data_IF_270205299845
#
_entry.id   IF_270205299845
#
_cell.length_a   1.000
_cell.length_b   1.000
_cell.length_c   1.000
_cell.angle_alpha   90.00
_cell.angle_beta   90.00
_cell.angle_gamma   90.00
#
_symmetry.space_group_name_H-M   'P 1'
#
loop_
_entity.id
_entity.type
_entity.pdbx_description
1 polymer ?
#
# COMPACT_ATOMS: atom_id res chain seq x y z
N UNK A 1 -21.24 5.56 20.85
CA UNK A 1 -19.99 5.45 21.44
C UNK A 1 -19.65 6.66 22.19
N UNK A 2 -19.66 6.92 23.57
CA UNK A 2 -19.21 8.62 24.16
C UNK A 2 -18.00 8.19 24.41
N UNK A 3 -16.74 9.00 23.28
CA UNK A 3 -15.44 9.13 23.84
C UNK A 3 -15.50 9.82 25.10
N UNK A 4 -15.06 9.05 25.78
CA UNK A 4 -14.43 10.00 27.29
C UNK A 4 -12.97 10.60 27.02
N UNK A 5 -12.98 11.63 27.39
CA UNK A 5 -11.31 12.55 27.15
C UNK A 5 -10.76 11.78 27.74
N UNK A 6 -9.28 11.66 26.93
CA UNK A 6 -8.38 11.40 28.17
C UNK A 6 -7.40 11.94 28.64
N UNK A 7 -6.46 11.71 29.96
CA UNK A 7 -6.43 12.86 30.76
C UNK A 7 -5.12 13.55 30.07
N UNK A 8 -5.03 14.99 30.11
CA UNK A 8 -4.27 15.80 29.55
C UNK A 8 -2.31 14.87 29.36
N UNK A 9 -2.14 14.34 30.79
CA UNK A 9 -0.70 13.64 30.20
C UNK A 9 -0.83 12.63 29.22
N UNK A 10 -1.96 11.74 28.99
CA UNK A 10 -1.87 10.95 28.08
C UNK A 10 -2.12 11.25 26.17
N UNK A 11 -3.24 12.23 26.69
CA UNK A 11 -3.22 12.95 25.49
C UNK A 11 -1.49 13.93 24.70
N UNK A 12 -0.89 14.58 25.73
CA UNK A 12 0.62 14.88 25.08
C UNK A 12 1.14 13.27 24.95
N UNK A 13 1.31 13.05 25.59
CA UNK A 13 2.02 11.72 25.22
C UNK A 13 1.87 10.94 24.23
N UNK A 14 0.79 10.63 23.56
CA UNK A 14 0.10 10.04 22.55
C UNK A 14 0.91 11.01 21.11
N UNK A 15 -0.13 12.30 21.61
CA UNK A 15 1.05 13.56 20.29
C UNK A 15 2.21 13.82 20.16
N UNK A 16 2.95 13.66 20.83
CA UNK A 16 4.43 13.35 21.01
C UNK A 16 5.00 11.85 20.42
N UNK A 17 4.31 10.70 20.75
CA UNK A 17 4.73 9.50 20.15
C UNK A 17 4.39 9.72 18.58
N UNK A 18 2.79 10.48 18.33
CA UNK A 18 2.63 10.37 16.74
C UNK A 18 3.64 11.54 15.93
N UNK A 19 4.39 12.24 16.60
CA UNK A 19 5.01 13.32 16.09
C UNK A 19 6.72 12.51 16.05
N UNK A 20 7.12 11.55 16.70
CA UNK A 20 8.17 10.82 17.11
C UNK A 20 7.78 10.00 15.62
N UNK A 21 7.33 9.29 15.37
CA UNK A 21 6.82 7.76 14.24
C UNK A 21 6.46 8.35 12.84
N UNK A 22 5.67 10.03 12.87
CA UNK A 22 5.90 10.70 11.55
C UNK A 22 7.69 10.81 11.20
N UNK A 23 7.87 11.51 12.22
CA UNK A 23 9.59 11.83 12.02
C UNK A 23 10.27 10.84 11.59
N UNK A 24 10.57 9.65 12.00
CA UNK A 24 10.74 8.44 11.62
C UNK A 24 10.04 8.01 9.80
N UNK A 25 9.16 7.60 9.80
CA UNK A 25 8.88 7.71 8.34
C UNK A 25 9.04 8.69 7.32
N UNK A 26 9.17 9.62 7.75
CA UNK A 26 9.99 11.07 6.85
C UNK A 26 11.65 10.26 6.56
N UNK A 27 12.08 9.92 8.05
CA UNK A 27 13.76 10.03 7.69
C UNK A 27 14.19 8.71 7.19
N UNK A 28 13.13 7.52 7.04
CA UNK A 28 13.03 6.61 6.36
C UNK A 28 12.78 6.67 5.08
N UNK A 29 11.71 6.99 4.84
CA UNK A 29 11.26 7.56 2.93
C UNK A 29 12.59 8.33 2.28
N UNK A 30 13.57 9.54 3.23
CA UNK A 30 14.34 9.96 2.56
C UNK A 30 16.16 9.82 2.65
N UNK A 31 16.66 8.62 3.43
CA UNK A 31 17.72 8.51 4.12
C UNK A 31 17.96 6.63 3.94
N UNK A 32 16.43 6.31 3.78
CA UNK A 32 16.58 4.50 3.77
C UNK A 32 16.57 4.40 5.36
N UNK A 33 16.70 2.58 5.43
CA UNK A 33 16.91 1.84 6.64
C UNK A 33 18.36 1.91 7.82
N UNK A 34 19.14 2.32 6.91
CA UNK A 34 20.64 2.63 7.39
C UNK A 34 21.00 3.94 7.71
N UNK A 35 20.36 4.91 6.94
CA UNK A 35 20.30 6.21 7.21
C UNK A 35 19.42 6.10 8.37
N UNK A 36 18.47 5.63 8.45
CA UNK A 36 17.29 5.97 9.85
C UNK A 36 17.83 5.61 11.14
N UNK A 37 19.07 6.87 11.63
CA UNK A 37 19.38 6.56 12.87
C UNK A 37 18.54 7.34 13.87
N UNK A 38 18.38 6.80 15.34
CA UNK A 38 18.16 7.75 16.63
C UNK A 38 18.53 8.84 16.80
N UNK A 39 19.57 9.55 16.16
CA UNK A 39 19.86 10.82 16.47
C UNK A 39 19.44 11.74 15.13
N UNK A 40 18.80 11.21 13.93
CA UNK A 40 18.47 11.47 13.22
C UNK A 40 17.13 12.26 12.88
N UNK A 41 16.10 10.59 13.79
CA UNK A 41 14.85 11.14 14.20
C UNK A 41 14.57 11.54 14.97
N UNK A 42 15.64 11.54 16.21
CA UNK A 42 15.36 12.70 17.38
C UNK A 42 15.30 13.53 16.88
N UNK A 43 16.33 14.40 16.30
CA UNK A 43 16.66 16.13 15.76
C UNK A 43 15.20 16.13 14.79
N UNK A 44 14.91 15.17 13.63
CA UNK A 44 13.75 15.55 13.10
C UNK A 44 12.17 16.01 14.25
N UNK A 45 11.61 14.71 15.15
CA UNK A 45 10.79 14.99 15.94
C UNK A 45 10.68 16.29 16.88
N UNK A 46 11.74 16.50 17.14
CA UNK A 46 12.09 17.92 18.09
C UNK A 46 12.14 17.44 19.45
N UNK A 47 13.11 16.13 19.87
CA UNK A 47 13.51 15.16 20.67
C UNK A 47 14.99 15.13 20.63
N UNK A 48 15.34 14.73 22.08
CA UNK A 48 16.68 14.32 23.00
C UNK A 48 16.51 12.88 22.39
N UNK A 49 17.56 11.92 22.06
CA UNK A 49 17.69 10.59 21.83
C UNK A 49 16.93 9.99 22.80
N UNK A 50 17.60 10.13 24.17
CA UNK A 50 16.96 9.60 25.63
C UNK A 50 15.91 9.52 25.63
N UNK A 51 14.73 10.64 24.87
CA UNK A 51 13.25 10.66 25.00
C UNK A 51 13.28 9.41 24.23
N UNK A 52 13.64 8.87 23.15
CA UNK A 52 13.75 8.19 22.23
C UNK A 52 13.92 6.74 22.78
N UNK A 53 14.59 6.30 23.81
CA UNK A 53 14.87 5.28 24.45
C UNK A 53 14.35 5.04 25.86
N UNK A 54 13.88 5.88 26.32
CA UNK A 54 12.61 6.30 27.39
C UNK A 54 11.66 5.23 26.94
N UNK A 55 11.00 5.02 25.57
CA UNK A 55 10.01 4.73 25.00
C UNK A 55 10.22 3.15 24.12
N UNK A 56 11.08 3.48 24.03
CA UNK A 56 11.75 2.36 22.32
C UNK A 56 13.25 1.66 23.33
N UNK A 57 13.28 0.70 23.78
CA UNK A 57 14.17 0.14 23.92
C UNK A 57 15.91 0.18 23.05
N UNK A 58 15.65 -0.13 22.05
CA UNK A 58 16.27 0.26 20.68
C UNK A 58 15.34 0.92 19.08
N UNK A 59 16.89 0.96 18.58
CA UNK A 59 16.21 1.38 16.97
C UNK A 59 15.13 -0.07 16.61
N UNK A 60 15.45 -1.09 17.06
CA UNK A 60 14.70 -2.21 16.42
C UNK A 60 13.42 -1.99 16.48
N UNK A 61 13.11 -2.00 18.13
CA UNK A 61 11.69 -1.50 18.80
C UNK A 61 10.56 -0.47 18.36
N UNK A 62 11.53 0.65 17.51
CA UNK A 62 11.39 1.75 17.18
C UNK A 62 10.59 1.79 15.38
N UNK A 63 11.74 0.73 15.12
CA UNK A 63 11.22 0.57 13.42
C UNK A 63 10.31 -0.50 13.53
N UNK A 64 10.38 -1.40 13.85
CA UNK A 64 8.58 -2.13 14.35
C UNK A 64 7.66 -1.16 13.96
N UNK A 65 7.55 -0.69 15.44
CA UNK A 65 6.52 0.46 16.00
C UNK A 65 5.73 1.42 14.21
N UNK A 66 6.85 1.60 13.97
CA UNK A 66 6.77 2.64 12.37
C UNK A 66 6.19 1.49 11.35
N UNK A 67 6.34 0.38 10.89
CA UNK A 67 5.91 -0.60 10.22
C UNK A 67 4.89 -1.21 10.54
N UNK A 68 4.24 -1.34 11.63
CA UNK A 68 3.16 -1.64 12.16
C UNK A 68 1.90 -0.80 12.03
N UNK A 69 2.51 0.40 12.88
CA UNK A 69 1.78 2.09 12.64
C UNK A 69 0.94 2.17 11.26
N UNK A 70 2.42 2.06 10.14
CA UNK A 70 1.72 2.43 8.57
C UNK A 70 0.93 1.05 8.23
N UNK A 71 1.19 0.12 8.12
CA UNK A 71 0.61 -0.92 7.74
C UNK A 71 -1.02 -1.18 8.45
N UNK A 72 -1.22 -0.87 10.04
CA UNK A 72 -2.20 -0.29 10.64
C UNK A 72 -3.13 0.82 9.60
N UNK A 73 -2.49 1.63 9.40
CA UNK A 73 -3.34 2.87 8.82
C UNK A 73 -3.29 2.75 7.19
N UNK A 74 -2.98 2.18 6.56
CA UNK A 74 -3.26 1.52 4.94
C UNK A 74 -4.58 0.28 5.00
N UNK A 75 -4.18 -0.22 6.08
CA UNK A 75 -5.52 -1.13 5.97
C UNK A 75 -6.65 -0.85 6.69
N UNK A 76 -7.04 0.32 7.41
CA UNK A 76 -7.40 1.02 8.13
C UNK A 76 -7.93 2.04 6.75
N UNK A 77 -7.54 3.26 6.23
CA UNK A 77 -7.56 3.40 4.75
C UNK A 77 -8.75 2.56 3.99
N UNK A 78 -8.13 1.42 3.56
CA UNK A 78 -8.84 0.39 2.62
C UNK A 78 -10.14 -0.01 3.11
N UNK A 79 -10.16 -0.26 4.46
CA UNK A 79 -11.46 -0.72 5.14
C UNK A 79 -12.23 0.45 4.79
N UNK A 80 -11.95 1.68 5.05
CA UNK A 80 -12.76 2.83 4.47
C UNK A 80 -13.07 2.81 2.88
N UNK A 81 -12.29 2.77 2.21
CA UNK A 81 -12.74 3.14 0.90
C UNK A 81 -13.78 1.62 0.09
N UNK A 82 -13.46 0.73 0.71
CA UNK A 82 -14.30 -0.23 0.80
C UNK A 82 -15.66 -0.23 1.64
N UNK A 83 -15.82 0.35 2.02
CA UNK A 83 -16.77 0.27 3.05
C UNK A 83 -17.67 1.25 2.25
N UNK A 84 -17.08 2.49 0.80
CA UNK A 84 -17.95 3.37 0.62
C UNK A 84 -19.02 2.83 -0.28
N UNK A 85 -20.21 2.81 -0.24
CA UNK A 85 -21.10 2.06 -1.39
C UNK A 85 -21.13 2.76 -2.51
N UNK A 86 -21.13 4.30 -2.39
CA UNK A 86 -21.08 4.89 -3.40
C UNK A 86 -19.63 4.74 -4.35
N UNK A 87 -18.58 4.46 -4.12
CA UNK A 87 -17.59 4.11 -5.08
C UNK A 87 -17.69 2.76 -5.76
N UNK A 88 -18.37 2.03 -5.12
CA UNK A 88 -18.70 0.59 -5.92
C UNK A 88 -20.03 0.57 -6.64
N UNK A 89 -21.30 1.05 -6.48
CA UNK A 89 -22.70 1.19 -6.93
C UNK A 89 -22.30 1.07 -7.81
N UNK A 90 -23.08 0.12 -9.07
CA UNK A 90 -23.50 0.00 -10.26
C UNK A 90 -21.59 -0.17 -11.43
N UNK A 91 -20.68 -0.65 -10.51
CA UNK A 91 -19.39 -0.52 -11.26
C UNK A 91 -19.42 -2.33 -11.93
N UNK A 92 -19.04 -2.03 -13.23
CA UNK A 92 -19.27 -3.75 -13.80
C UNK A 92 -17.59 -3.98 -13.40
N UNK A 93 -17.44 -5.61 -13.36
CA UNK A 93 -16.31 -6.59 -12.84
C UNK A 93 -14.82 -5.59 -13.57
N UNK A 94 -14.96 -5.21 -14.63
CA UNK A 94 -13.81 -4.26 -15.54
C UNK A 94 -13.47 -3.60 -14.74
N UNK A 95 -14.32 -2.67 -14.20
CA UNK A 95 -14.23 -1.12 -13.57
C UNK A 95 -13.46 -1.53 -12.52
N UNK A 96 -14.02 -2.50 -11.45
CA UNK A 96 -13.49 -3.23 -10.16
C UNK A 96 -12.20 -3.30 -10.21
N UNK A 97 -11.73 -4.18 -11.81
CA UNK A 97 -10.28 -4.62 -11.93
C UNK A 97 -9.47 -3.66 -12.23
N UNK A 98 -9.82 -2.71 -12.86
CA UNK A 98 -9.12 -1.32 -12.93
C UNK A 98 -8.41 -0.54 -12.09
N UNK A 99 -9.47 -0.25 -11.22
CA UNK A 99 -9.76 0.72 -9.81
C UNK A 99 -8.82 -0.08 -9.10
N UNK A 100 -9.00 -1.40 -9.00
CA UNK A 100 -8.26 -2.41 -7.42
C UNK A 100 -6.72 -2.14 -8.33
N UNK A 101 -6.39 -2.73 -9.31
CA UNK A 101 -5.15 -2.52 -9.74
C UNK A 101 -3.90 -1.54 -9.86
N UNK A 102 -4.78 -0.47 -10.59
CA UNK A 102 -4.73 1.15 -10.63
C UNK A 102 -3.92 2.10 -9.38
N UNK A 103 -4.85 1.24 -8.46
CA UNK A 103 -4.77 2.09 -7.33
C UNK A 103 -3.93 1.27 -6.46
N UNK A 104 -3.50 -0.41 -6.56
CA UNK A 104 -2.11 -0.82 -6.13
C UNK A 104 -0.74 -0.18 -6.76
N UNK A 105 -1.00 0.17 -8.35
CA UNK A 105 -0.16 0.82 -8.74
C UNK A 105 0.56 2.07 -8.29
N UNK A 106 -0.24 2.81 -8.66
CA UNK A 106 -0.26 4.26 -7.92
C UNK A 106 -0.29 4.74 -6.84
N UNK A 107 -0.70 3.60 -5.51
CA UNK A 107 0.41 3.13 -4.27
C UNK A 107 1.40 3.30 -4.23
N UNK A 108 2.06 2.06 -4.81
CA UNK A 108 3.44 1.67 -4.48
C UNK A 108 4.26 2.51 -5.59
N UNK A 109 3.87 3.64 -5.91
CA UNK A 109 4.21 4.65 -6.89
C UNK A 109 4.86 5.59 -5.95
N UNK A 110 3.62 5.96 -5.10
CA UNK A 110 3.42 7.32 -4.55
C UNK A 110 4.07 7.19 -3.14
N UNK A 111 4.54 6.02 -2.78
CA UNK A 111 5.07 5.83 -1.51
C UNK A 111 6.39 4.92 -1.82
N UNK A 112 6.69 4.42 -2.69
CA UNK A 112 7.92 3.82 -3.04
C UNK A 112 9.15 3.95 -1.74
N UNK A 113 9.62 5.48 -1.89
CA UNK A 113 10.50 5.72 -0.85
C UNK A 113 10.43 5.25 0.59
N UNK A 114 9.12 5.17 1.13
CA UNK A 114 9.17 4.51 2.33
C UNK A 114 8.34 3.08 1.99
N UNK A 115 7.91 2.57 1.31
CA UNK A 115 7.43 1.66 1.43
C UNK A 115 9.01 0.34 1.26
N UNK A 116 9.94 0.69 0.32
CA UNK A 116 11.10 -0.33 0.27
C UNK A 116 11.63 -0.27 1.92
N UNK A 117 12.18 0.37 2.39
CA UNK A 117 12.94 0.18 4.17
C UNK A 117 11.46 -0.50 4.47
N UNK A 118 10.27 -0.63 4.71
CA UNK A 118 9.56 -1.19 5.41
C UNK A 118 9.06 -2.28 5.22
N UNK A 119 9.34 -2.92 3.82
CA UNK A 119 9.55 -4.15 3.16
C UNK A 119 10.61 -5.02 3.56
N UNK A 120 11.68 -4.54 3.29
CA UNK A 120 12.94 -4.85 3.68
C UNK A 120 12.73 -5.59 5.37
N UNK A 121 12.59 -4.60 6.27
CA UNK A 121 12.07 -4.63 7.78
C UNK A 121 11.43 -5.68 7.68
N UNK A 122 10.21 -5.86 7.11
CA UNK A 122 9.52 -6.50 7.47
C UNK A 122 9.67 -8.30 7.03
N UNK A 123 10.61 -8.35 5.81
CA UNK A 123 10.33 -9.58 5.51
C UNK A 123 12.00 -10.18 6.04
N UNK A 124 13.08 -9.92 6.53
CA UNK A 124 14.14 -10.18 6.94
C UNK A 124 13.95 -10.01 8.45
N UNK A 125 13.11 -9.82 8.75
CA UNK A 125 12.85 -9.67 10.80
C UNK A 125 12.68 -10.99 11.34
N UNK A 126 13.87 -11.15 12.34
CA UNK A 126 14.40 -12.62 12.70
C UNK A 126 12.98 -13.12 13.77
N UNK A 127 11.86 -11.88 13.88
CA UNK A 127 10.94 -11.90 14.81
C UNK A 127 9.15 -12.31 14.10
N UNK A 128 9.45 -13.64 14.31
CA UNK A 128 8.18 -14.51 13.16
C UNK A 128 6.94 -13.74 13.64
N UNK A 129 6.46 -13.57 14.91
CA UNK A 129 5.31 -12.73 15.85
C UNK A 129 5.31 -11.53 14.95
N UNK A 130 6.34 -10.48 14.84
CA UNK A 130 6.37 -9.33 14.37
C UNK A 130 5.89 -9.64 12.66
N UNK A 131 7.06 -10.62 11.71
CA UNK A 131 6.35 -10.89 10.54
C UNK A 131 5.02 -11.25 10.39
N UNK A 132 4.53 -12.12 10.99
CA UNK A 132 3.04 -12.47 11.16
C UNK A 132 1.97 -11.19 11.09
N UNK A 133 2.20 -10.57 12.39
CA UNK A 133 1.79 -9.34 13.00
C UNK A 133 1.05 -8.57 11.07
N UNK A 134 2.11 -7.79 10.43
CA UNK A 134 2.18 -7.77 9.41
C UNK A 134 1.51 -7.74 8.20
N UNK A 135 1.54 -8.93 8.28
CA UNK A 135 1.44 -10.11 7.24
C UNK A 135 0.36 -10.05 7.10
N UNK A 136 -0.78 -10.57 8.50
CA UNK A 136 -1.93 -10.34 9.03
C UNK A 136 -2.59 -8.93 8.73
N UNK A 137 -1.93 -7.61 8.93
CA UNK A 137 -2.37 -6.34 8.57
C UNK A 137 -2.70 -5.90 6.63
N UNK A 138 -1.86 -6.53 6.45
CA UNK A 138 -1.75 -6.55 4.47
C UNK A 138 -2.89 -6.98 4.14
N UNK A 139 -3.01 -8.61 4.60
CA UNK A 139 -4.51 -9.16 4.20
C UNK A 139 -5.43 -9.13 5.25
N UNK A 140 -5.52 -7.90 6.09
CA UNK A 140 -7.03 -7.63 6.53
C UNK A 140 -8.33 -7.43 5.80
N UNK A 141 -7.99 -6.92 4.53
CA UNK A 141 -9.24 -6.33 3.94
C UNK A 141 -9.52 -7.29 2.54
N UNK A 142 -8.51 -7.80 2.40
CA UNK A 142 -8.06 -8.84 1.03
C UNK A 142 -9.50 -10.17 0.71
N UNK A 143 -10.17 -10.05 1.73
CA UNK A 143 -11.68 -11.22 1.95
C UNK A 143 -12.36 -10.46 1.69
N UNK A 144 -12.45 -9.14 1.91
CA UNK A 144 -13.78 -8.24 1.46
C UNK A 144 -13.43 -7.71 -0.13
N UNK A 145 -12.04 -7.37 -0.31
CA UNK A 145 -11.80 -7.18 -1.86
C UNK A 145 -12.16 -8.59 -2.43
N UNK A 146 -11.87 -9.88 -2.39
CA UNK A 146 -13.07 -10.90 -3.02
C UNK A 146 -14.22 -11.17 -3.21
N UNK A 147 -14.68 -10.66 -2.33
CA UNK A 147 -16.53 -10.23 -2.07
C UNK A 147 -16.50 -9.47 -2.94
N UNK A 148 -16.28 -8.20 -3.36
CA UNK A 148 -16.42 -7.18 -4.00
C UNK A 148 -16.71 -7.68 -5.68
N UNK A 149 -15.37 -8.80 -6.06
CA UNK A 149 -15.24 -8.88 -7.32
C UNK A 149 -16.17 -9.98 -7.19
N UNK A 150 -16.75 -11.19 -6.07
CA UNK A 150 -18.07 -12.22 -6.11
C UNK A 150 -19.35 -11.75 -6.88
N UNK A 151 -19.00 -10.16 -6.36
CA UNK A 151 -20.13 -9.88 -6.72
C UNK A 151 -20.91 -10.16 -8.46
N UNK A 152 -19.79 -10.35 -9.29
CA UNK A 152 -19.80 -10.45 -10.88
C UNK A 152 -19.82 -11.83 -11.48
N UNK A 153 -19.99 -12.99 -10.21
CA UNK A 153 -19.27 -14.42 -10.35
C UNK A 153 -20.15 -15.11 -11.58
N UNK A 154 -20.95 -14.54 -12.35
CA UNK A 154 -22.02 -14.88 -13.59
C UNK A 154 -20.52 -14.05 -14.61
N UNK A 155 -20.36 -13.31 -14.91
CA UNK A 155 -18.92 -12.89 -15.49
C UNK A 155 -17.58 -13.71 -15.28
N UNK A 156 -17.28 -14.58 -14.49
CA UNK A 156 -16.29 -15.32 -14.31
C UNK A 156 -16.24 -16.55 -15.10
N UNK A 157 -15.40 -16.66 -15.81
CA UNK A 157 -15.37 -18.03 -16.60
C UNK A 157 -15.07 -19.20 -16.31
N UNK A 158 -13.72 -18.76 -15.22
CA UNK A 158 -12.77 -19.65 -14.63
C UNK A 158 -13.60 -20.86 -13.75
N UNK A 159 -13.33 -21.94 -13.69
CA UNK A 159 -14.13 -23.44 -12.69
C UNK A 159 -13.93 -22.79 -11.33
N UNK A 160 -12.97 -22.02 -10.65
CA UNK A 160 -12.92 -21.90 -9.34
C UNK A 160 -12.72 -20.42 -9.17
N UNK A 161 -14.19 -19.12 -9.21
CA UNK A 161 -13.40 -17.86 -9.69
C UNK A 161 -13.45 -17.35 -8.16
N UNK A 162 -13.55 -17.73 -6.93
CA UNK A 162 -12.69 -16.46 -5.79
C UNK A 162 -11.46 -17.08 -5.90
N UNK A 163 -10.69 -19.13 -6.00
CA UNK A 163 -9.55 -19.21 -6.52
C UNK A 163 -8.94 -18.04 -7.45
N UNK A 164 -9.29 -17.94 -8.45
CA UNK A 164 -9.15 -17.12 -9.73
C UNK A 164 -8.94 -15.76 -9.48
N UNK A 165 -9.66 -14.63 -8.89
CA UNK A 165 -9.54 -13.47 -8.34
C UNK A 165 -9.07 -13.34 -7.11
N UNK A 166 -8.57 -14.22 -6.14
CA UNK A 166 -7.63 -14.47 -5.24
C UNK A 166 -5.83 -14.69 -5.56
N UNK A 167 -6.26 -15.47 -6.76
CA UNK A 167 -4.62 -15.70 -7.13
C UNK A 167 -3.98 -14.60 -7.64
N UNK A 168 -5.03 -14.15 -8.97
CA UNK A 168 -4.73 -13.01 -9.72
C UNK A 168 -4.30 -11.71 -9.04
N UNK A 169 -5.49 -11.43 -7.90
CA UNK A 169 -4.51 -10.49 -6.89
C UNK A 169 -3.16 -10.05 -5.75
N UNK A 170 -3.16 -11.48 -5.95
CA UNK A 170 -1.80 -12.12 -4.95
C UNK A 170 -0.69 -11.64 -6.51
N UNK A 171 -0.82 -12.19 -7.49
CA UNK A 171 -0.39 -12.04 -8.45
C UNK A 171 0.43 -11.02 -8.71
N UNK A 172 -0.60 -9.60 -8.71
CA UNK A 172 -0.49 -8.59 -8.94
C UNK A 172 0.14 -7.85 -8.21
N UNK A 173 0.27 -7.78 -6.93
CA UNK A 173 0.71 -7.88 -5.11
C UNK A 173 2.20 -7.87 -5.39
N UNK A 174 2.44 -9.41 -5.61
CA UNK A 174 3.80 -9.33 -5.37
C UNK A 174 4.56 -9.02 -6.41
N UNK A 175 3.89 -9.15 -7.97
CA UNK A 175 4.73 -8.14 -8.83
C UNK A 175 5.37 -6.96 -8.79
N UNK A 176 4.34 -5.84 -8.37
CA UNK A 176 4.34 -4.75 -7.74
C UNK A 176 5.26 -4.61 -6.50
N UNK A 177 5.02 -5.11 -5.58
CA UNK A 177 5.63 -5.38 -4.77
C UNK A 177 7.36 -6.29 -5.00
N UNK A 178 7.66 -6.70 -5.58
CA UNK A 178 9.27 -7.03 -6.16
C UNK A 178 9.45 -6.08 -7.21
N UNK A 179 8.78 -5.49 -8.48
CA UNK A 179 9.17 -3.86 -9.13
C UNK A 179 9.57 -3.19 -7.94
N UNK A 180 8.55 -2.45 -6.74
CA UNK A 180 9.52 -2.34 -6.36
C UNK A 180 10.41 -2.16 -5.15
N UNK A 181 10.69 -3.23 -5.09
CA UNK A 181 12.27 -3.88 -3.89
C UNK A 181 13.57 -3.91 -5.03
N UNK A 182 13.18 -3.55 -6.21
CA UNK A 182 14.44 -3.27 -7.60
C UNK A 182 15.19 -2.23 -7.05
N UNK A 183 15.97 -2.18 -6.92
CA UNK A 183 17.20 -0.88 -6.60
C UNK A 183 17.18 0.34 -7.68
N UNK A 184 15.62 0.83 -7.54
CA UNK A 184 16.01 2.17 -8.46
C UNK A 184 15.48 2.09 -9.73
N UNK A 185 14.60 1.40 -10.53
CA UNK A 185 14.28 1.04 -11.31
C UNK A 185 14.84 -0.02 -12.38
N UNK A 186 16.04 0.01 -12.11
CA UNK A 186 17.99 0.19 -13.25
C UNK A 186 17.57 -1.26 -13.42
N UNK A 187 17.01 -2.53 -12.99
CA UNK A 187 17.08 -4.14 -13.53
C UNK A 187 15.85 -3.75 -14.65
N UNK A 188 14.25 -3.65 -14.07
CA UNK A 188 13.64 -4.10 -14.89
C UNK A 188 13.40 -3.38 -15.36
N UNK A 189 13.56 -2.13 -15.57
CA UNK A 189 13.28 -0.79 -16.47
C UNK A 189 14.58 -0.95 -17.68
N UNK A 190 15.75 -1.35 -17.63
CA UNK A 190 17.05 -1.59 -18.64
C UNK A 190 16.54 -3.16 -19.11
N UNK A 191 15.94 -4.53 -18.47
CA UNK A 191 15.66 -5.55 -19.34
C UNK A 191 14.03 -5.13 -19.79
N UNK A 192 13.28 -5.00 -19.34
CA UNK A 192 12.13 -4.74 -19.92
C UNK A 192 11.54 -3.52 -19.73
N UNK A 193 12.25 -2.27 -20.31
CA UNK A 193 11.26 -0.71 -20.30
C UNK A 193 10.21 -0.83 -21.03
N UNK A 194 9.60 -1.62 -21.60
CA UNK A 194 8.10 -1.72 -22.62
C UNK A 194 7.01 -2.01 -21.74
N UNK A 195 7.45 -3.38 -20.94
CA UNK A 195 6.77 -3.87 -20.09
C UNK A 195 5.94 -3.32 -18.77
N UNK A 196 7.70 -2.73 -18.30
CA UNK A 196 6.82 -1.92 -16.90
C UNK A 196 6.44 -0.49 -17.22
N UNK A 197 6.53 0.00 -18.09
CA UNK A 197 5.63 1.17 -18.78
C UNK A 197 4.28 0.95 -19.51
N UNK A 198 3.85 -0.22 -19.40
CA UNK A 198 2.77 -0.47 -19.67
C UNK A 198 2.00 -1.72 -18.73
N UNK A 199 2.34 -1.61 -17.32
CA UNK A 199 2.31 -2.60 -16.26
C UNK A 199 0.36 -2.05 -15.98
N UNK A 200 0.00 -0.30 -15.94
CA UNK A 200 -0.60 0.40 -16.05
C UNK A 200 -2.35 -0.24 -16.31
N UNK A 201 -1.54 -0.70 -17.92
CA UNK A 201 -2.92 -1.78 -19.18
C UNK A 201 -2.36 -2.66 -19.17
N UNK A 202 -1.64 -3.46 -18.82
CA UNK A 202 -1.63 -4.98 -18.96
C UNK A 202 -1.42 -6.12 -17.91
N UNK A 203 -1.52 -5.53 -16.60
CA UNK A 203 -2.20 -6.36 -15.62
C UNK A 203 -3.62 -6.38 -15.28
N UNK A 204 -4.28 -4.90 -15.82
CA UNK A 204 -5.63 -5.35 -15.59
C UNK A 204 -6.18 -6.11 -17.00
N UNK A 205 -5.41 -6.23 -17.51
CA UNK A 205 -6.24 -7.20 -18.65
C UNK A 205 -5.72 -8.61 -18.43
N UNK A 206 -4.63 -8.79 -18.00
CA UNK A 206 -3.89 -10.44 -17.63
C UNK A 206 -4.45 -10.93 -17.23
N UNK A 207 -5.01 -9.77 -15.47
CA UNK A 207 -6.20 -10.19 -14.46
C UNK A 207 -7.55 -11.04 -15.33
N UNK A 208 -8.20 -10.12 -15.80
CA UNK A 208 -9.36 -10.18 -16.39
C UNK A 208 -9.52 -11.91 -17.59
N UNK A 209 -7.92 -11.72 -18.33
CA UNK A 209 -8.07 -12.75 -19.10
C UNK A 209 -8.14 -14.39 -18.15
N UNK A 210 -7.43 -14.29 -16.67
CA UNK A 210 -7.16 -15.16 -15.83
C UNK A 210 -8.70 -15.09 -16.06
N UNK A 211 -9.41 -14.43 -15.28
CA UNK A 211 -10.65 -14.97 -14.71
C UNK A 211 -11.67 -15.11 -15.70
N UNK A 212 -11.45 -14.98 -17.04
CA UNK A 212 -12.14 -15.98 -18.59
C UNK A 212 -13.14 -14.94 -18.75
N UNK A 213 -13.12 -13.45 -18.44
CA UNK A 213 -13.85 -12.03 -18.68
C UNK A 213 -13.91 -12.25 -20.40
N UNK A 214 -15.13 -12.23 -20.48
CA UNK A 214 -15.18 -11.78 -22.34
C UNK A 214 -14.27 -10.55 -22.78
N UNK A 215 -14.11 -10.36 -23.86
CA UNK A 215 -13.29 -9.27 -24.37
C UNK A 215 -12.70 -8.83 -22.91
N UNK A 216 -11.61 -9.31 -22.68
CA UNK A 216 -10.63 -8.91 -21.56
C UNK A 216 -9.84 -7.40 -22.51
N UNK A 217 -9.72 -7.53 -23.43
CA UNK A 217 -8.94 -6.27 -23.82
C UNK A 217 -9.59 -5.01 -24.26
N UNK A 218 -10.91 -5.44 -24.06
CA UNK A 218 -11.77 -3.71 -24.20
C UNK A 218 -11.47 -2.69 -22.62
N UNK A 219 -11.39 -1.69 -23.19
CA UNK A 219 -11.17 -0.66 -22.23
C UNK A 219 -12.93 -0.75 -21.09
N UNK A 220 -12.15 0.12 -20.07
CA UNK A 220 -13.13 -0.26 -18.39
C UNK A 220 -13.94 1.31 -19.69
N UNK A 221 -15.18 1.13 -18.57
CA UNK A 221 -16.00 2.45 -18.74
C UNK A 221 -15.88 3.56 -18.53
N UNK A 222 -16.12 4.67 -18.75
CA UNK A 222 -15.56 5.89 -17.82
C UNK A 222 -16.23 5.57 -16.25
N UNK A 223 -15.24 6.18 -15.77
CA UNK A 223 -15.53 6.11 -14.09
C UNK A 223 -14.25 6.96 -13.12
N UNK A 224 -15.12 7.99 -12.69
CA UNK A 224 -14.39 9.38 -12.31
C UNK A 224 -13.02 8.66 -11.39
N UNK A 225 -13.31 7.43 -10.67
CA UNK A 225 -12.22 6.76 -10.20
C UNK A 225 -10.53 6.69 -10.83
N UNK A 226 -11.16 6.05 -12.38
CA UNK A 226 -10.59 5.80 -13.30
C UNK A 226 -9.75 7.08 -13.69
N UNK A 227 -10.47 7.85 -13.93
CA UNK A 227 -10.33 9.60 -14.63
C UNK A 227 -8.69 9.87 -13.56
N UNK A 228 -9.10 9.57 -12.44
CA UNK A 228 -7.81 10.16 -11.17
C UNK A 228 -7.16 9.41 -11.29
N UNK A 229 -6.90 7.73 -11.32
CA UNK A 229 -5.53 7.36 -11.59
C UNK A 229 -5.13 7.27 -12.32
N UNK A 230 -5.64 7.44 -13.89
CA UNK A 230 -5.19 7.05 -15.16
C UNK A 230 -4.18 8.69 -15.52
N UNK A 231 -5.25 9.74 -14.91
CA UNK A 231 -4.12 10.80 -14.25
C UNK A 231 -2.66 10.59 -13.55
N UNK A 232 -2.95 9.48 -12.83
CA UNK A 232 -1.89 10.07 -11.94
C UNK A 232 -0.57 8.67 -13.01
N UNK A 233 -1.08 7.56 -13.50
CA UNK A 233 -0.01 6.85 -13.81
C UNK A 233 0.45 7.99 -15.50
N UNK A 234 -0.34 8.80 -15.84
CA UNK A 234 -0.12 9.05 -17.12
C UNK A 234 1.23 10.66 -16.82
N UNK A 235 1.25 10.93 -15.37
CA UNK A 235 2.09 11.95 -15.20
C UNK A 235 3.69 11.47 -15.05
N UNK A 236 3.49 9.74 -14.96
CA UNK A 236 5.24 9.31 -14.94
C UNK A 236 6.14 9.97 -14.10
N UNK A 237 6.52 8.79 -13.57
CA UNK A 237 6.94 8.44 -11.98
C UNK A 237 8.33 9.75 -11.64
N UNK A 238 8.40 9.77 -10.32
CA UNK A 238 8.31 11.38 -9.63
C UNK A 238 9.41 11.87 -9.44
N UNK A 239 9.77 12.77 -9.88
CA UNK A 239 10.95 13.58 -9.13
C UNK A 239 10.08 14.58 -8.07
N UNK A 240 8.99 14.67 -8.20
CA UNK A 240 8.23 15.69 -7.58
C UNK A 240 7.51 15.38 -6.37
N UNK A 241 7.64 15.90 -5.39
CA UNK A 241 6.74 16.06 -4.02
C UNK A 241 5.45 15.73 -3.84
N UNK A 242 5.12 14.12 -3.26
CA UNK A 242 3.87 13.55 -3.11
C UNK A 242 2.98 14.40 -3.19
N UNK A 243 1.74 14.69 -3.94
CA UNK A 243 0.91 15.28 -3.73
C UNK A 243 -0.55 14.38 -3.45
N UNK A 244 -1.24 14.70 -1.84
CA UNK A 244 -1.81 13.78 -1.40
C UNK A 244 -3.20 13.22 -2.26
N UNK A 245 -2.82 11.68 -2.48
CA UNK A 245 -4.03 11.33 -3.36
C UNK A 245 -5.05 10.75 -2.27
N UNK A 246 -6.11 11.91 -2.48
CA UNK A 246 -7.27 11.40 -1.88
C UNK A 246 -8.40 10.54 -2.80
N UNK A 247 -8.38 9.55 -2.63
CA UNK A 247 -9.17 8.90 -3.36
C UNK A 247 -10.48 8.44 -2.50
#
# INVERSE_FOLDING_TARGET
>A
MQHTPLPAKQERSRRSLERLLDAAEEVLKTHGLDGATVPRIAAKAGLSPGAIYRRFPDKDALMREVVLRYHTRISEKSRINLGRAELWKGTSLRQKAYIAILSTIAAHEAHAGLLRPLYQMAQRHPDLLFRRRVFQLEMANFRQVVKLFLEHRDEIHHPDPELAITLGLLLVAFTMREYLMDTGKQRWSKIFPDAVAQFDRELPRMFLRYLGVQNPDAPPEPHPALKKLNEFCAKGSPEKPAGKITI
#
